data_IF_518672614792
#
_entry.id   IF_518672614792
#
_cell.length_a   1.000
_cell.length_b   1.000
_cell.length_c   1.000
_cell.angle_alpha   90.00
_cell.angle_beta   90.00
_cell.angle_gamma   90.00
#
_symmetry.space_group_name_H-M   'P 1'
#
loop_
_entity.id
_entity.type
_entity.pdbx_description
1 polymer ?
#
# COMPACT_ATOMS: atom_id res chain seq x y z
N UNK A 1 23.32 -15.43 23.76
CA UNK A 1 23.60 -15.24 22.58
C UNK A 1 23.89 -14.54 21.03
N UNK A 2 25.21 -14.46 20.73
CA UNK A 2 25.59 -13.55 19.56
C UNK A 2 24.46 -12.79 18.97
N UNK A 3 24.74 -11.61 18.60
CA UNK A 3 23.81 -10.43 18.01
C UNK A 3 23.20 -11.10 16.86
N UNK A 4 24.71 -11.27 15.88
CA UNK A 4 23.59 -12.03 14.73
C UNK A 4 23.15 -13.08 15.12
N UNK A 5 22.89 -13.96 15.71
CA UNK A 5 21.87 -15.01 16.33
C UNK A 5 20.67 -14.20 16.49
N UNK A 6 20.85 -13.44 17.19
CA UNK A 6 19.50 -12.75 17.97
C UNK A 6 18.57 -12.17 16.90
N UNK A 7 19.39 -11.34 16.36
CA UNK A 7 18.70 -10.98 14.56
C UNK A 7 18.45 -11.56 13.64
N UNK A 8 18.76 -13.29 13.73
CA UNK A 8 18.45 -13.85 13.18
C UNK A 8 16.74 -14.53 13.31
N UNK A 9 16.98 -15.19 14.64
CA UNK A 9 15.64 -15.83 15.26
C UNK A 9 14.64 -14.44 15.61
N UNK A 10 15.03 -13.42 14.90
CA UNK A 10 14.10 -11.78 15.07
C UNK A 10 13.33 -11.76 13.63
N UNK A 11 14.18 -12.12 12.76
CA UNK A 11 14.19 -11.78 11.61
C UNK A 11 13.13 -13.29 10.95
N UNK A 12 13.42 -14.20 11.55
CA UNK A 12 12.58 -16.06 11.20
C UNK A 12 11.31 -15.60 12.05
N UNK A 13 11.17 -14.97 13.49
CA UNK A 13 9.46 -14.88 13.78
C UNK A 13 8.95 -14.14 13.35
N UNK A 14 9.49 -12.63 12.51
CA UNK A 14 8.81 -11.75 11.66
C UNK A 14 8.26 -12.87 10.66
N UNK A 15 9.00 -13.15 9.65
CA UNK A 15 8.75 -14.68 8.52
C UNK A 15 7.40 -14.85 8.54
N UNK A 16 7.59 -16.17 9.91
CA UNK A 16 6.66 -16.76 10.73
C UNK A 16 5.38 -15.98 10.88
N UNK A 17 5.28 -15.02 11.30
CA UNK A 17 4.09 -14.59 11.76
C UNK A 17 3.83 -13.47 10.60
N UNK A 18 4.33 -13.27 9.26
CA UNK A 18 3.72 -13.03 8.04
C UNK A 18 3.19 -14.47 7.22
N UNK A 19 3.65 -15.40 7.67
CA UNK A 19 3.14 -16.85 7.15
C UNK A 19 2.15 -17.49 7.80
N UNK A 20 1.36 -17.16 8.71
CA UNK A 20 0.38 -17.24 9.90
C UNK A 20 0.58 -18.31 10.84
N UNK A 21 1.92 -18.72 10.77
CA UNK A 21 2.60 -19.53 11.32
C UNK A 21 2.84 -19.07 13.55
N UNK A 22 1.94 -18.77 13.61
CA UNK A 22 1.93 -17.69 14.88
C UNK A 22 2.39 -18.90 16.28
N UNK A 23 2.52 -19.91 16.32
CA UNK A 23 3.06 -21.07 16.82
C UNK A 23 4.70 -20.52 17.28
N UNK A 24 4.97 -20.99 16.38
CA UNK A 24 6.54 -21.49 15.63
C UNK A 24 7.15 -19.68 16.04
N UNK A 25 6.23 -18.92 15.23
CA UNK A 25 6.72 -17.49 15.59
C UNK A 25 7.06 -17.56 17.44
N UNK A 26 5.84 -17.46 18.18
CA UNK A 26 5.99 -17.52 19.58
C UNK A 26 7.10 -18.22 19.89
N UNK A 27 7.76 -19.18 19.26
CA UNK A 27 8.32 -20.21 20.31
C UNK A 27 10.14 -19.60 20.02
N UNK A 28 10.26 -19.15 18.57
CA UNK A 28 11.38 -17.77 18.51
C UNK A 28 11.28 -16.98 18.95
N UNK A 29 10.41 -15.87 19.33
CA UNK A 29 10.06 -14.98 20.30
C UNK A 29 10.32 -15.31 21.88
N UNK A 30 10.30 -16.48 22.08
CA UNK A 30 10.68 -16.73 23.57
C UNK A 30 11.71 -17.12 24.10
N UNK A 31 12.61 -17.61 23.16
CA UNK A 31 13.91 -17.63 23.31
C UNK A 31 14.85 -16.19 23.40
N UNK A 32 14.18 -15.36 22.24
CA UNK A 32 14.61 -14.32 22.15
C UNK A 32 14.22 -13.41 23.77
N UNK A 33 12.93 -13.27 23.78
CA UNK A 33 12.62 -13.22 25.62
C UNK A 33 13.60 -13.36 26.69
N UNK A 34 13.93 -14.86 26.28
CA UNK A 34 15.02 -15.33 27.72
C UNK A 34 16.26 -14.67 27.85
N UNK A 35 16.86 -14.10 26.73
CA UNK A 35 18.34 -13.78 26.19
C UNK A 35 18.19 -12.02 26.54
N UNK A 36 17.03 -11.56 25.91
CA UNK A 36 17.05 -9.69 26.16
C UNK A 36 15.33 -9.75 26.80
N UNK A 37 15.16 -9.82 27.89
CA UNK A 37 14.19 -9.70 28.96
C UNK A 37 13.98 -7.97 28.64
N UNK A 38 12.40 -7.38 28.69
CA UNK A 38 12.16 -6.47 28.86
C UNK A 38 12.68 -5.53 27.00
N UNK A 39 12.50 -6.60 26.38
CA UNK A 39 12.76 -5.33 24.92
C UNK A 39 11.80 -5.71 24.60
N UNK A 40 10.79 -4.23 24.15
CA UNK A 40 9.68 -4.03 23.19
C UNK A 40 9.49 -4.61 21.97
N UNK A 41 10.77 -4.81 21.20
CA UNK A 41 10.52 -5.38 20.05
C UNK A 41 10.18 -6.51 19.69
N UNK A 42 10.68 -7.15 21.42
CA UNK A 42 10.22 -8.59 21.00
C UNK A 42 9.30 -9.26 21.79
N UNK A 43 8.75 -8.37 23.07
CA UNK A 43 7.52 -8.70 23.78
C UNK A 43 5.82 -8.09 22.92
N UNK A 44 6.13 -7.19 22.24
CA UNK A 44 5.12 -6.56 21.21
C UNK A 44 4.71 -7.83 19.93
N UNK A 45 5.06 -8.10 19.72
CA UNK A 45 5.00 -9.48 18.22
C UNK A 45 4.99 -10.67 19.10
N UNK A 46 4.77 -10.72 20.58
CA UNK A 46 5.01 -12.04 21.34
C UNK A 46 3.08 -12.15 21.78
N UNK A 47 2.68 -10.57 22.04
CA UNK A 47 1.64 -10.34 22.35
C UNK A 47 0.57 -10.31 20.94
N UNK A 48 0.94 -9.95 19.97
CA UNK A 48 0.42 -9.71 18.64
C UNK A 48 0.41 -11.45 18.43
N UNK A 49 1.46 -12.55 18.39
CA UNK A 49 1.25 -13.64 18.44
C UNK A 49 -0.41 -14.26 19.50
N UNK A 50 -0.33 -14.20 20.44
CA UNK A 50 -1.18 -14.35 21.21
C UNK A 50 -2.09 -14.17 21.05
N UNK A 51 -2.78 -12.90 20.82
CA UNK A 51 -3.90 -12.25 19.91
C UNK A 51 -4.52 -13.39 18.92
N UNK A 52 -3.42 -13.12 17.61
CA UNK A 52 -3.30 -14.49 16.69
C UNK A 52 -4.00 -15.65 16.70
N UNK A 53 -3.50 -16.36 17.78
CA UNK A 53 -3.95 -17.69 18.64
C UNK A 53 -5.68 -17.39 19.37
N UNK A 54 -5.48 -16.45 19.24
CA UNK A 54 -7.27 -16.79 20.37
C UNK A 54 -7.05 -16.50 21.58
N UNK A 55 -5.61 -16.66 22.07
CA UNK A 55 -5.26 -16.65 23.59
C UNK A 55 -5.38 -14.98 24.34
N UNK A 56 -6.58 -14.46 24.02
CA UNK A 56 -6.83 -13.41 24.46
C UNK A 56 -6.44 -12.91 25.73
N UNK A 57 -6.39 -13.81 27.03
CA UNK A 57 -5.87 -13.92 28.83
C UNK A 57 -4.81 -13.20 28.70
N UNK A 58 -3.74 -14.55 27.70
CA UNK A 58 -2.16 -14.25 28.07
C UNK A 58 -2.23 -12.86 26.79
N UNK A 59 -2.59 -12.87 25.98
CA UNK A 59 -2.26 -11.45 24.90
C UNK A 59 -2.90 -10.05 26.26
N UNK A 60 -3.67 -9.91 26.73
CA UNK A 60 -4.02 -8.95 28.01
C UNK A 60 -2.95 -9.00 29.04
N UNK A 61 -2.71 -10.09 29.82
CA UNK A 61 -1.69 -10.16 31.01
C UNK A 61 -0.26 -9.41 30.01
N UNK A 62 0.59 -9.46 28.82
CA UNK A 62 1.25 -9.59 28.58
C UNK A 62 0.88 -7.48 28.57
N UNK A 63 0.00 -7.19 27.20
CA UNK A 63 -0.19 -5.64 27.22
C UNK A 63 -0.30 -5.56 28.64
N UNK A 64 -0.81 -5.67 29.50
CA UNK A 64 -0.90 -4.98 31.04
C UNK A 64 0.72 -4.55 31.68
N UNK A 65 1.31 -5.50 31.39
CA UNK A 65 3.05 -5.68 32.35
C UNK A 65 3.60 -4.50 30.84
N UNK A 66 3.76 -4.78 29.44
CA UNK A 66 4.22 -3.76 29.09
C UNK A 66 3.78 -2.16 29.14
N UNK A 67 2.22 -1.83 29.65
CA UNK A 67 2.18 -0.62 29.53
C UNK A 67 2.65 -0.19 30.92
N UNK A 68 3.01 -0.97 31.91
CA UNK A 68 4.01 -0.78 33.39
C UNK A 68 5.23 -0.62 33.09
N UNK A 69 5.43 -1.03 32.17
CA UNK A 69 7.36 -1.06 31.85
C UNK A 69 7.23 -0.27 30.85
N UNK A 70 6.71 0.47 29.90
CA UNK A 70 6.74 1.03 28.25
C UNK A 70 6.42 2.25 28.59
N UNK A 71 6.89 3.33 29.04
CA UNK A 71 6.32 5.07 29.37
C UNK A 71 6.68 5.65 28.15
N UNK A 72 6.77 5.10 26.82
CA UNK A 72 7.29 5.86 25.48
C UNK A 72 5.98 5.72 25.16
N UNK A 73 5.76 7.67 24.33
CA UNK A 73 4.27 7.41 23.82
C UNK A 73 3.78 6.69 22.42
N UNK A 74 5.27 6.69 21.70
CA UNK A 74 4.67 5.81 20.37
C UNK A 74 4.66 4.48 20.82
N UNK A 75 4.86 3.89 21.39
CA UNK A 75 5.02 2.69 22.64
C UNK A 75 3.44 2.10 22.66
N UNK A 76 3.15 3.42 24.12
CA UNK A 76 1.97 3.43 24.17
C UNK A 76 0.66 3.24 23.51
N UNK A 77 0.96 4.05 22.21
CA UNK A 77 -0.34 4.11 20.89
C UNK A 77 -0.65 2.99 20.14
N UNK A 78 0.68 2.16 20.54
CA UNK A 78 0.53 0.84 19.64
C UNK A 78 0.22 0.15 20.52
N UNK A 79 0.61 0.05 21.71
CA UNK A 79 -0.37 -0.96 22.55
C UNK A 79 -2.03 -0.74 23.22
N UNK A 80 -2.08 0.51 23.11
CA UNK A 80 -3.64 0.89 23.14
C UNK A 80 -4.62 0.52 22.13
N UNK A 81 -3.83 0.28 20.91
CA UNK A 81 -4.34 -0.27 19.28
C UNK A 81 -4.62 -1.86 19.47
N UNK A 82 -3.29 -2.55 20.23
CA UNK A 82 -3.72 -4.02 20.43
C UNK A 82 -4.77 -4.32 21.58
N UNK A 83 -4.27 -3.32 22.43
CA UNK A 83 -5.37 -3.97 23.94
C UNK A 83 -6.58 -3.70 24.01
N UNK A 84 -7.37 -2.53 22.59
CA UNK A 84 -8.42 -2.51 22.61
C UNK A 84 -9.14 -3.74 21.75
N UNK A 85 -8.42 -4.23 20.87
CA UNK A 85 -8.56 -5.40 19.92
C UNK A 85 -8.86 -6.67 21.07
N UNK A 86 -7.85 -7.13 21.69
CA UNK A 86 -7.94 -8.00 22.61
C UNK A 86 -9.18 -7.85 23.57
N UNK A 87 -9.30 -6.51 23.91
CA UNK A 87 -10.49 -6.56 24.97
C UNK A 87 -12.12 -6.94 24.82
N UNK A 88 -11.64 -6.43 22.87
CA UNK A 88 -13.28 -6.96 22.11
C UNK A 88 -13.34 -8.22 21.64
N UNK A 89 -12.41 -8.69 21.27
CA UNK A 89 -12.10 -10.27 21.36
C UNK A 89 -12.51 -10.93 22.60
N UNK A 90 -12.23 -10.86 23.56
CA UNK A 90 -12.30 -11.12 25.21
C UNK A 90 -14.02 -11.25 25.40
N UNK A 91 -14.40 -10.15 24.99
CA UNK A 91 -15.96 -9.50 25.40
C UNK A 91 -17.03 -10.20 24.65
N UNK A 92 -16.13 -10.60 23.14
CA UNK A 92 -17.22 -11.64 22.15
C UNK A 92 -17.15 -12.84 22.89
N UNK A 93 -16.39 -13.54 23.61
CA UNK A 93 -15.83 -14.98 23.88
C UNK A 93 -16.70 -15.26 25.38
N UNK A 94 -16.85 -14.21 26.09
CA UNK A 94 -18.08 -13.98 27.18
C UNK A 94 -19.03 -14.22 27.41
N UNK A 95 -20.19 -13.69 25.85
CA UNK A 95 -21.09 -13.86 25.77
C UNK A 95 -21.42 -15.09 24.60
N UNK A 96 -20.69 -16.41 24.67
CA UNK A 96 -21.60 -17.25 24.23
C UNK A 96 -21.04 -18.18 25.22
N UNK A 97 -21.57 -18.36 26.59
CA UNK A 97 -22.06 -19.39 27.61
C UNK A 97 -21.23 -20.65 27.81
N UNK A 98 -20.47 -20.75 28.33
CA UNK A 98 -20.12 -22.02 29.32
C UNK A 98 -19.54 -23.15 28.89
N UNK A 99 -18.71 -23.08 27.47
CA UNK A 99 -17.46 -24.16 27.71
C UNK A 99 -15.65 -23.15 27.52
N UNK A 100 -15.59 -23.53 28.74
CA UNK A 100 -13.84 -23.46 29.04
C UNK A 100 -13.16 -23.98 27.95
N UNK A 101 -12.67 -23.65 26.82
CA UNK A 101 -12.01 -24.28 25.76
C UNK A 101 -10.86 -25.43 26.80
N UNK A 102 -11.15 -25.95 26.41
CA UNK A 102 -10.17 -27.00 27.32
C UNK A 102 -8.58 -26.47 27.27
N UNK A 103 -8.20 -26.61 28.43
CA UNK A 103 -6.64 -25.87 28.56
C UNK A 103 -6.07 -26.63 27.43
N UNK A 104 -5.36 -26.01 26.89
CA UNK A 104 -4.36 -26.17 25.49
C UNK A 104 -3.70 -26.85 26.39
N UNK A 105 -3.57 -28.41 25.75
CA UNK A 105 -1.99 -29.15 26.23
C UNK A 105 -0.79 -28.60 26.14
N UNK A 106 -0.51 -28.28 27.43
CA UNK A 106 0.59 -27.36 28.00
C UNK A 106 1.66 -28.42 27.61
N UNK A 107 2.78 -27.38 26.77
CA UNK A 107 3.62 -28.14 26.08
C UNK A 107 4.04 -29.89 25.09
N UNK A 108 3.18 -29.57 24.34
CA UNK A 108 3.33 -30.20 23.18
C UNK A 108 4.74 -29.27 22.59
N UNK A 109 5.84 -29.45 23.06
CA UNK A 109 7.05 -28.97 22.41
C UNK A 109 7.41 -30.08 21.13
N UNK A 110 7.43 -29.29 19.84
CA UNK A 110 7.34 -29.67 18.88
C UNK A 110 9.05 -30.19 18.75
N UNK A 111 9.31 -31.12 18.81
CA UNK A 111 10.54 -31.52 19.19
C UNK A 111 10.96 -32.11 17.60
N UNK A 112 10.17 -31.75 16.25
CA UNK A 112 10.71 -31.61 15.32
C UNK A 112 10.78 -30.60 14.78
N UNK A 113 12.22 -30.43 14.51
CA UNK A 113 13.46 -29.46 14.27
C UNK A 113 12.57 -29.12 12.83
N UNK A 114 12.24 -27.79 12.80
CA UNK A 114 11.71 -26.84 11.18
C UNK A 114 11.82 -27.45 10.44
N UNK A 115 12.04 -28.54 9.35
CA UNK A 115 12.33 -28.78 8.48
C UNK A 115 12.27 -27.30 7.35
N UNK A 116 13.32 -26.89 6.99
CA UNK A 116 13.48 -25.55 5.97
C UNK A 116 12.79 -26.69 4.46
N UNK A 117 11.53 -25.96 4.32
CA UNK A 117 10.94 -25.85 3.20
C UNK A 117 11.00 -24.54 2.52
N UNK A 118 12.36 -25.16 1.68
CA UNK A 118 12.89 -24.57 0.11
C UNK A 118 11.29 -23.39 0.01
N UNK A 119 11.26 -22.14 -0.13
CA UNK A 119 10.28 -21.62 0.08
C UNK A 119 10.83 -21.65 -1.46
N UNK A 120 9.55 -22.02 -2.62
CA UNK A 120 9.64 -21.98 -4.48
C UNK A 120 9.09 -20.60 -4.48
N UNK A 121 10.19 -19.62 -4.99
CA UNK A 121 9.88 -18.49 -5.20
C UNK A 121 10.06 -18.45 -6.56
N UNK A 122 9.08 -19.17 -7.41
CA UNK A 122 8.80 -19.62 -8.84
C UNK A 122 7.72 -18.38 -8.88
N UNK A 123 8.48 -17.71 -9.98
CA UNK A 123 7.65 -16.15 -10.20
C UNK A 123 8.19 -14.75 -9.72
N UNK A 124 9.35 -14.51 -8.79
CA UNK A 124 10.29 -13.67 -9.25
C UNK A 124 11.38 -13.35 -9.48
N UNK A 125 11.62 -12.18 -9.85
CA UNK A 125 12.88 -12.19 -11.16
C UNK A 125 14.26 -11.02 -10.22
N UNK A 126 15.19 -11.65 -10.17
CA UNK A 126 15.92 -10.69 -9.40
C UNK A 126 17.01 -9.90 -10.49
N UNK A 127 16.32 -8.44 -9.97
CA UNK A 127 17.08 -7.02 -10.49
C UNK A 127 18.03 -6.77 -9.68
N UNK A 128 19.12 -6.79 -9.63
CA UNK A 128 20.39 -6.09 -8.80
C UNK A 128 19.69 -7.10 -7.35
N UNK A 129 19.62 -5.62 -6.66
CA UNK A 129 19.64 -6.47 -5.30
C UNK A 129 17.97 -6.37 -5.15
N UNK A 130 16.95 -6.23 -5.93
CA UNK A 130 15.76 -6.31 -5.58
C UNK A 130 14.68 -7.49 -6.02
N UNK A 131 14.26 -8.25 -5.46
CA UNK A 131 13.48 -9.28 -6.02
C UNK A 131 11.58 -8.90 -6.44
N UNK A 132 11.78 -8.73 -7.82
CA UNK A 132 10.43 -8.28 -8.61
C UNK A 132 9.66 -9.25 -8.94
N UNK A 133 8.37 -9.27 -8.38
CA UNK A 133 7.45 -10.76 -8.82
C UNK A 133 7.07 -10.53 -10.55
N UNK A 134 7.20 -11.49 -11.06
CA UNK A 134 7.00 -11.54 -12.70
C UNK A 134 5.62 -10.71 -12.85
N UNK A 135 4.39 -11.12 -12.33
CA UNK A 135 2.98 -10.80 -12.55
C UNK A 135 2.71 -9.54 -12.66
N UNK A 136 3.62 -8.67 -11.59
CA UNK A 136 3.54 -7.11 -11.48
C UNK A 136 4.33 -6.56 -12.71
N UNK A 137 5.37 -6.75 -13.31
CA UNK A 137 5.85 -6.25 -14.56
C UNK A 137 4.76 -6.46 -15.82
N UNK A 138 4.13 -7.95 -15.65
CA UNK A 138 3.06 -7.89 -16.94
C UNK A 138 2.16 -7.05 -17.09
N UNK A 139 1.60 -6.90 -15.68
CA UNK A 139 0.42 -5.63 -15.36
C UNK A 139 1.31 -4.50 -15.69
N UNK A 140 2.11 -3.89 -15.23
CA UNK A 140 2.84 -2.61 -15.90
C UNK A 140 3.08 -2.31 -17.09
N UNK A 141 3.60 -3.43 -17.78
CA UNK A 141 3.45 -3.49 -19.34
C UNK A 141 1.89 -3.90 -19.91
N UNK A 142 1.03 -4.51 -19.81
CA UNK A 142 -0.10 -4.23 -19.77
C UNK A 142 -0.95 -2.65 -19.96
N UNK A 143 -0.57 -2.37 -18.90
CA UNK A 143 -1.50 -0.65 -18.65
C UNK A 143 -0.71 0.26 -19.32
N UNK A 144 0.72 -0.23 -19.82
CA UNK A 144 1.54 0.49 -20.53
C UNK A 144 0.83 0.68 -22.18
N UNK A 145 0.89 -0.30 -22.40
CA UNK A 145 -0.19 -0.96 -23.48
C UNK A 145 -1.44 -0.42 -24.14
N UNK A 146 -2.36 -0.27 -22.71
CA UNK A 146 -3.84 0.28 -22.87
C UNK A 146 -2.99 1.78 -22.97
N UNK A 147 -2.44 2.55 -22.62
CA UNK A 147 -1.82 3.65 -22.48
C UNK A 147 -1.82 4.36 -24.25
N UNK A 148 -0.73 3.35 -24.81
CA UNK A 148 -0.41 3.85 -25.85
C UNK A 148 -1.28 3.42 -26.99
N UNK A 149 -2.36 2.47 -26.59
CA UNK A 149 -3.54 2.55 -27.59
C UNK A 149 -4.30 3.40 -27.67
N UNK A 150 -5.01 4.27 -26.59
CA UNK A 150 -5.18 5.12 -26.36
C UNK A 150 -4.97 6.25 -26.70
N UNK A 151 -3.40 6.24 -27.12
CA UNK A 151 -2.46 7.89 -27.48
C UNK A 151 -3.10 7.50 -28.96
N UNK A 152 -2.73 6.32 -29.67
CA UNK A 152 -2.68 6.07 -31.21
C UNK A 152 -4.36 6.33 -32.11
N UNK A 153 -5.51 5.64 -30.76
CA UNK A 153 -6.89 6.70 -31.45
C UNK A 153 -7.15 7.76 -31.03
N UNK A 154 -6.43 8.16 -30.23
CA UNK A 154 -6.39 9.76 -30.15
C UNK A 154 -6.29 10.39 -31.43
N UNK A 155 -4.43 9.76 -31.95
CA UNK A 155 -3.95 10.55 -32.93
C UNK A 155 -4.91 10.38 -34.25
N UNK A 156 -5.63 9.27 -34.46
CA UNK A 156 -6.47 8.71 -35.06
C UNK A 156 -7.69 9.65 -35.52
N UNK A 157 -8.04 9.43 -34.40
CA UNK A 157 -9.94 10.81 -34.16
C UNK A 157 -9.54 12.27 -34.56
N UNK A 158 -8.08 12.60 -33.66
CA UNK A 158 -7.87 14.25 -34.28
C UNK A 158 -7.67 14.29 -36.15
N UNK A 159 -6.41 13.24 -36.65
CA UNK A 159 -6.66 13.01 -38.45
C UNK A 159 -7.94 13.06 -39.04
N UNK A 160 -8.76 12.34 -38.19
CA UNK A 160 -10.14 12.38 -38.29
C UNK A 160 -11.01 13.37 -38.71
N UNK A 161 -11.00 13.69 -37.43
CA UNK A 161 -11.89 15.33 -37.24
C UNK A 161 -11.42 16.40 -37.84
N UNK A 162 -10.41 16.79 -38.41
CA UNK A 162 -9.46 17.44 -39.42
C UNK A 162 -9.52 17.58 -40.51
N UNK A 163 -9.81 16.41 -40.99
CA UNK A 163 -10.15 16.03 -42.58
C UNK A 163 -11.58 16.16 -43.00
N UNK A 164 -12.90 15.68 -41.71
CA UNK A 164 -13.99 15.97 -42.04
C UNK A 164 -14.14 17.06 -41.45
N UNK A 165 -14.19 18.14 -40.83
CA UNK A 165 -14.87 18.90 -40.16
C UNK A 165 -15.96 18.13 -39.22
N UNK A 166 -15.55 17.22 -38.87
CA UNK A 166 -16.64 16.13 -38.12
C UNK A 166 -16.85 16.50 -36.75
N UNK A 167 -17.76 17.65 -35.94
CA UNK A 167 -18.09 17.87 -34.60
C UNK A 167 -18.11 16.31 -33.65
N UNK A 168 -18.69 15.51 -34.37
CA UNK A 168 -18.46 13.85 -33.32
C UNK A 168 -17.00 13.74 -33.06
N UNK A 169 -16.35 13.58 -34.18
CA UNK A 169 -14.91 13.34 -34.42
C UNK A 169 -13.99 13.97 -32.98
N UNK A 170 -14.33 15.10 -32.98
CA UNK A 170 -13.53 16.09 -32.19
C UNK A 170 -14.31 16.12 -30.30
N UNK A 171 -15.66 15.57 -30.15
CA UNK A 171 -16.46 15.28 -28.68
C UNK A 171 -15.73 13.79 -28.48
N UNK A 172 -15.37 13.12 -29.58
CA UNK A 172 -14.58 11.40 -29.00
C UNK A 172 -13.21 11.92 -29.08
N UNK A 173 -12.29 12.69 -29.47
CA UNK A 173 -11.23 13.37 -29.57
C UNK A 173 -10.79 13.84 -28.14
N UNK A 174 -11.83 14.51 -27.49
CA UNK A 174 -11.86 15.29 -26.50
C UNK A 174 -12.09 14.56 -24.84
N UNK A 175 -13.09 13.50 -25.19
CA UNK A 175 -13.13 12.09 -24.30
C UNK A 175 -11.98 11.55 -24.60
N UNK A 176 -11.24 10.63 -25.19
CA UNK A 176 -10.12 10.07 -25.41
C UNK A 176 -9.10 10.51 -24.79
N UNK A 177 -8.78 11.93 -24.73
CA UNK A 177 -7.82 13.02 -24.23
C UNK A 177 -8.32 12.44 -22.18
N UNK A 178 -9.03 13.34 -22.21
CA UNK A 178 -9.32 13.38 -21.47
C UNK A 178 -9.00 11.51 -20.15
N UNK A 179 -9.31 11.08 -20.88
CA UNK A 179 -9.46 9.45 -20.01
C UNK A 179 -8.05 8.87 -20.57
N UNK A 180 -7.12 9.25 -21.26
CA UNK A 180 -5.91 9.29 -21.41
C UNK A 180 -4.79 10.17 -20.26
N UNK A 181 -5.64 11.45 -19.87
CA UNK A 181 -4.59 12.06 -19.18
C UNK A 181 -5.11 11.42 -17.60
N UNK A 182 -6.47 10.97 -17.40
CA UNK A 182 -6.89 9.94 -15.84
C UNK A 182 -5.65 8.76 -15.97
N UNK A 183 -5.76 8.25 -17.25
CA UNK A 183 -5.12 6.99 -17.07
C UNK A 183 -3.36 7.16 -16.67
N UNK A 184 -2.85 7.93 -17.17
CA UNK A 184 -1.64 8.68 -17.22
C UNK A 184 -1.40 9.39 -15.56
N UNK A 185 -2.51 9.79 -15.31
CA UNK A 185 -2.32 10.42 -13.54
C UNK A 185 -2.44 9.60 -12.80
N UNK A 186 -3.25 8.02 -12.90
CA UNK A 186 -2.90 7.04 -12.14
C UNK A 186 -2.05 6.21 -12.04
N UNK A 187 -1.12 6.16 -13.48
CA UNK A 187 0.06 5.45 -13.38
C UNK A 187 1.22 6.36 -12.68
N UNK A 188 1.54 7.34 -12.79
CA UNK A 188 2.16 8.27 -11.86
C UNK A 188 1.94 8.43 -10.38
N UNK A 189 1.18 8.25 -9.86
CA UNK A 189 0.20 8.54 -8.73
C UNK A 189 0.51 6.85 -7.95
N UNK A 190 0.14 6.28 -8.40
CA UNK A 190 1.09 4.94 -8.14
C UNK A 190 2.28 4.45 -8.25
N UNK A 191 3.35 4.80 -9.15
CA UNK A 191 4.55 4.54 -9.33
C UNK A 191 5.22 5.46 -8.05
N UNK A 192 4.21 7.00 -7.76
CA UNK A 192 5.01 7.72 -6.16
C UNK A 192 4.83 6.66 -5.25
N UNK A 193 3.58 6.67 -4.60
CA UNK A 193 2.94 5.99 -3.97
C UNK A 193 4.09 4.49 -3.47
N UNK A 194 4.48 3.95 -4.59
CA UNK A 194 4.82 2.84 -4.72
C UNK A 194 6.46 3.05 -4.08
N UNK A 195 7.45 3.73 -4.39
CA UNK A 195 8.55 4.70 -4.34
C UNK A 195 8.47 5.19 -3.03
N UNK A 196 7.16 5.73 -2.57
CA UNK A 196 7.22 6.25 -1.15
C UNK A 196 6.98 5.23 0.18
N UNK A 197 6.48 3.96 -0.28
CA UNK A 197 6.07 2.86 0.61
C UNK A 197 4.76 2.89 1.21
N UNK A 198 3.48 3.45 0.48
CA UNK A 198 2.61 4.29 0.84
C UNK A 198 1.48 3.07 0.63
N UNK A 199 1.72 2.46 -0.03
CA UNK A 199 0.49 1.75 -0.89
C UNK A 199 -0.10 0.54 0.28
N UNK A 200 -1.20 0.73 0.87
CA UNK A 200 -2.28 0.05 1.67
C UNK A 200 -2.08 -1.26 1.80
N UNK A 201 -1.91 -1.88 0.75
CA UNK A 201 -2.64 -3.51 0.44
C UNK A 201 -1.10 -4.22 0.05
N UNK A 202 -0.68 -5.32 0.10
CA UNK A 202 -0.01 -6.16 -0.15
C UNK A 202 -0.07 -6.85 -2.29
N UNK A 203 -1.27 -6.83 -2.13
CA UNK A 203 -2.07 -6.96 -3.39
C UNK A 203 -2.08 -5.94 -4.62
N UNK A 204 -1.12 -5.92 -5.82
CA UNK A 204 -0.98 -4.85 -6.89
C UNK A 204 -1.85 -4.78 -7.35
N UNK A 205 -3.05 -5.47 -7.63
CA UNK A 205 -4.47 -5.08 -8.68
C UNK A 205 -5.10 -4.57 -7.12
N UNK A 206 -5.32 -4.64 -5.97
CA UNK A 206 -6.07 -3.98 -5.57
C UNK A 206 -5.87 -2.36 -4.97
N UNK A 207 -4.43 -2.56 -5.27
CA UNK A 207 -4.10 -0.76 -5.13
C UNK A 207 -3.95 -0.05 -5.69
N UNK A 208 -3.79 -0.81 -7.54
CA UNK A 208 -4.36 0.08 -8.39
C UNK A 208 -5.56 0.38 -8.56
N UNK A 209 -6.78 -0.77 -8.15
CA UNK A 209 -8.15 -0.23 -7.98
C UNK A 209 -8.30 1.05 -7.13
N UNK A 210 -7.79 1.06 -5.85
CA UNK A 210 -7.36 1.97 -4.72
C UNK A 210 -7.45 3.24 -5.07
N UNK A 211 -6.20 3.31 -5.84
CA UNK A 211 -5.02 4.14 -6.46
C UNK A 211 -6.20 5.14 -7.10
N UNK A 212 -6.68 4.38 -7.96
CA UNK A 212 -7.65 4.61 -9.41
C UNK A 212 -8.70 5.54 -8.70
N UNK A 213 -9.52 4.56 -7.94
CA UNK A 213 -10.61 5.51 -7.16
C UNK A 213 -10.25 6.71 -6.32
N UNK A 214 -8.96 7.00 -5.85
CA UNK A 214 -8.49 8.18 -4.91
C UNK A 214 -8.22 9.46 -5.86
N UNK A 215 -8.03 8.95 -6.86
CA UNK A 215 -7.53 10.02 -7.91
C UNK A 215 -8.20 10.46 -8.44
N UNK A 216 -9.63 9.48 -9.18
CA UNK A 216 -10.90 9.81 -9.22
C UNK A 216 -11.86 10.93 -8.53
N UNK A 217 -11.91 10.60 -7.57
CA UNK A 217 -12.36 11.12 -5.96
C UNK A 217 -11.74 12.54 -6.06
N UNK A 218 -10.72 12.66 -6.08
CA UNK A 218 -9.66 13.72 -5.93
C UNK A 218 -9.88 14.65 -7.44
N UNK A 219 -9.95 14.05 -8.70
CA UNK A 219 -10.46 14.89 -10.01
C UNK A 219 -11.66 15.42 -9.83
N UNK A 220 -12.65 14.77 -9.31
CA UNK A 220 -14.18 15.26 -9.07
C UNK A 220 -14.19 16.38 -8.48
N UNK A 221 -13.22 16.40 -7.06
CA UNK A 221 -13.56 17.26 -6.24
C UNK A 221 -12.75 18.63 -6.53
N UNK A 222 -11.44 18.43 -7.12
CA UNK A 222 -11.17 19.71 -8.14
C UNK A 222 -11.57 20.44 -9.13
N UNK A 223 -12.29 19.41 -9.77
CA UNK A 223 -13.34 19.96 -11.04
C UNK A 223 -14.61 20.53 -10.81
N UNK A 224 -14.85 20.21 -9.29
CA UNK A 224 -16.19 21.09 -9.02
C UNK A 224 -15.70 22.30 -8.02
N UNK A 225 -14.57 22.67 -7.59
CA UNK A 225 -14.24 23.27 -7.12
C UNK A 225 -12.74 24.05 -7.61
N UNK A 226 -12.47 24.31 -8.15
CA UNK A 226 -10.95 24.68 -8.92
C UNK A 226 -10.33 25.49 -7.61
N UNK A 227 -9.96 25.97 -6.47
CA UNK A 227 -9.47 26.48 -5.49
C UNK A 227 -9.36 26.10 -3.99
N UNK A 228 -10.80 25.42 -3.92
CA UNK A 228 -10.93 24.61 -2.67
C UNK A 228 -10.97 23.21 -2.98
N UNK A 229 -11.39 22.82 -3.69
CA UNK A 229 -11.52 21.24 -4.10
C UNK A 229 -9.76 20.79 -4.19
N UNK A 230 -8.81 21.56 -4.64
CA UNK A 230 -7.60 21.38 -4.82
C UNK A 230 -6.82 20.92 -3.23
N UNK A 231 -7.23 21.67 -1.78
CA UNK A 231 -7.18 21.85 -0.78
C UNK A 231 -7.64 20.57 -0.38
N UNK A 232 -8.89 20.08 -0.87
CA UNK A 232 -9.78 19.21 -0.10
C UNK A 232 -9.22 17.75 -0.70
N UNK A 233 -8.50 17.87 -1.64
CA UNK A 233 -8.10 16.71 -2.66
C UNK A 233 -6.67 15.96 -1.73
N UNK A 234 -6.07 17.06 -1.37
CA UNK A 234 -4.34 17.08 -0.75
C UNK A 234 -5.25 16.78 0.68
N UNK A 235 -6.18 17.26 1.26
CA UNK A 235 -6.20 16.69 2.71
C UNK A 235 -6.49 15.27 2.54
N UNK A 236 -7.57 14.70 1.75
CA UNK A 236 -7.69 13.76 1.44
C UNK A 236 -6.73 12.65 1.08
N UNK A 237 -5.96 12.48 0.37
CA UNK A 237 -4.90 11.58 0.02
C UNK A 237 -3.68 11.67 1.02
N UNK A 238 -3.68 13.06 1.56
CA UNK A 238 -2.60 12.52 2.60
C UNK A 238 -3.17 11.89 4.21
N UNK A 239 -4.77 11.88 4.07
CA UNK A 239 -5.11 10.97 5.51
C UNK A 239 -5.39 9.66 4.62
N UNK A 240 -5.69 9.10 3.44
CA UNK A 240 -5.66 8.43 3.06
C UNK A 240 -4.50 7.46 3.05
N UNK A 241 -3.59 7.65 2.41
CA UNK A 241 -2.63 7.11 2.52
C UNK A 241 -1.44 7.63 3.48
N UNK A 242 -1.74 7.92 4.73
CA UNK A 242 -1.11 7.88 5.40
C UNK A 242 0.28 8.99 5.49
N UNK A 243 0.15 10.03 4.35
CA UNK A 243 1.01 10.75 3.89
C UNK A 243 1.66 12.23 4.52
N UNK A 244 2.68 12.44 5.20
CA UNK A 244 3.28 13.63 5.34
C UNK A 244 2.64 15.32 4.67
N UNK A 245 2.21 16.23 5.04
CA UNK A 245 2.11 17.34 4.11
C UNK A 245 2.79 17.22 3.47
N UNK A 246 4.28 17.56 3.36
CA UNK A 246 5.22 17.81 2.77
C UNK A 246 5.14 17.03 1.83
N UNK A 247 4.93 15.46 2.00
CA UNK A 247 4.93 14.38 0.66
C UNK A 247 3.90 14.75 -0.30
N UNK A 248 2.98 14.99 0.21
CA UNK A 248 1.59 15.29 -0.82
C UNK A 248 1.47 16.46 -1.61
N UNK A 249 2.34 17.85 -1.06
CA UNK A 249 2.66 19.22 -1.58
C UNK A 249 3.64 18.28 -3.12
N UNK A 250 5.25 17.48 -2.75
CA UNK A 250 5.73 17.17 -3.54
C UNK A 250 4.98 16.36 -4.90
N UNK A 251 4.07 14.99 -4.03
CA UNK A 251 3.42 14.21 -4.87
C UNK A 251 2.47 15.18 -6.06
N UNK A 252 1.63 16.25 -5.17
CA UNK A 252 0.65 17.18 -6.61
C UNK A 252 1.81 17.99 -7.31
N UNK A 253 2.84 18.43 -6.73
CA UNK A 253 3.88 19.43 -7.97
C UNK A 253 4.06 18.52 -9.07
N UNK A 254 4.75 17.13 -9.08
CA UNK A 254 4.71 16.51 -9.90
C UNK A 254 3.59 15.54 -10.99
N UNK A 255 2.39 15.55 -9.68
CA UNK A 255 1.30 15.44 -11.00
C UNK A 255 0.88 16.49 -11.41
N UNK A 256 1.31 17.90 -11.32
CA UNK A 256 0.54 19.36 -11.96
C UNK A 256 2.09 19.12 -13.33
N UNK A 257 3.24 19.08 -13.11
CA UNK A 257 4.66 19.12 -13.90
C UNK A 257 4.31 18.06 -14.82
N UNK A 258 3.73 16.87 -14.78
CA UNK A 258 3.26 15.84 -15.82
C UNK A 258 2.05 16.08 -16.79
N UNK A 259 1.10 16.53 -15.78
CA UNK A 259 -0.29 17.75 -16.64
C UNK A 259 0.02 18.46 -17.32
N UNK A 260 1.19 19.60 -17.00
CA UNK A 260 1.97 20.70 -17.49
C UNK A 260 2.32 20.10 -18.88
N UNK A 261 3.37 19.31 -19.19
CA UNK A 261 4.26 18.48 -20.52
C UNK A 261 3.09 17.65 -20.70
N UNK A 262 2.21 17.11 -20.56
CA UNK A 262 0.69 16.37 -21.38
C UNK A 262 0.14 17.41 -21.88
N UNK A 263 -0.44 18.05 -21.56
CA UNK A 263 -1.12 19.64 -22.04
C UNK A 263 -0.15 19.90 -23.16
N UNK A 264 1.06 20.38 -22.88
CA UNK A 264 2.07 20.87 -23.91
C UNK A 264 2.23 19.88 -25.33
N UNK A 265 2.55 18.26 -25.06
CA UNK A 265 2.62 17.62 -26.02
C UNK A 265 1.26 17.61 -26.94
N UNK A 266 0.36 18.03 -26.10
CA UNK A 266 -1.26 17.45 -26.66
C UNK A 266 -1.94 19.32 -27.56
N UNK A 267 -1.47 20.81 -26.90
CA UNK A 267 -1.26 21.77 -28.02
C UNK A 267 -1.37 21.75 -29.28
N UNK A 268 -0.52 21.04 -30.38
CA UNK A 268 -0.51 20.70 -31.64
C UNK A 268 -1.64 19.92 -31.87
N UNK A 269 -2.12 18.67 -31.07
CA UNK A 269 -3.30 18.03 -31.19
C UNK A 269 -4.66 18.45 -31.47
N UNK A 270 -4.63 19.87 -30.76
CA UNK A 270 -5.87 20.41 -30.16
C UNK A 270 -5.86 21.73 -31.30
N UNK A 271 -4.68 22.35 -31.46
CA UNK A 271 -5.55 23.59 -31.84
C UNK A 271 -4.33 23.10 -33.67
N UNK A 272 -4.01 22.18 -33.48
CA UNK A 272 -3.07 21.59 -34.96
C UNK A 272 -2.29 23.11 -35.37
N UNK A 273 -2.35 23.51 -36.45
CA UNK A 273 -1.01 24.15 -37.20
C UNK A 273 -0.46 25.35 -36.52
N UNK A 274 -1.65 26.05 -36.18
CA UNK A 274 -2.12 27.15 -35.54
C UNK A 274 -1.37 26.79 -34.00
N UNK A 275 -1.36 25.73 -33.84
CA UNK A 275 -0.97 25.75 -31.97
C UNK A 275 0.97 26.08 -32.28
N UNK A 276 1.51 25.88 -33.62
CA UNK A 276 3.30 25.85 -33.83
C UNK A 276 3.06 27.10 -33.50
N UNK A 277 2.14 28.08 -34.46
CA UNK A 277 2.42 29.70 -34.57
C UNK A 277 2.41 30.37 -33.50
N UNK A 278 1.19 29.60 -32.36
CA UNK A 278 1.50 30.23 -31.08
C UNK A 278 2.27 29.87 -30.00
N UNK A 279 2.90 28.52 -29.98
CA UNK A 279 3.73 28.40 -29.61
C UNK A 279 5.24 29.01 -29.74
N UNK A 280 5.28 29.47 -31.00
CA UNK A 280 6.51 30.69 -31.56
C UNK A 280 6.45 31.85 -31.46
N UNK A 281 5.25 32.37 -30.53
CA UNK A 281 5.17 33.51 -29.93
C UNK A 281 5.60 33.63 -28.59
N UNK A 282 5.39 32.67 -27.82
CA UNK A 282 5.60 32.21 -26.06
C UNK A 282 7.12 31.80 -26.04
#
# INVERSE_FOLDING_TARGET
MEKGEAEFYFHEADRLFKEGHYLEALQHLSVLEGEFPGNFNILFPMALCCEQLGRTDEAYERCARMFEQFTSEKQQEKLRGLFSRVCRQQQAGKGIGGQVPAPFPAHEFIEDTPKHTELNRTGTMALGSWDIPWPSILMGLAVLAVFFLLLAGLTYFVRQGAAAQNPHAVYWGMALLALAQFMLTCIIAYAVLWVMNKLLHEELIRDAVDVCIAMFIASLISGFLPFIGFFVAIYYLAKHYEMGFGEAIIFLLLQAAFNMLFLYMMLPLIFGETALDLMQML
#
